data_IF_939517114420
#
_entry.id   IF_939517114420
#
_cell.length_a   1.000
_cell.length_b   1.000
_cell.length_c   1.000
_cell.angle_alpha   90.00
_cell.angle_beta   90.00
_cell.angle_gamma   90.00
#
_symmetry.space_group_name_H-M   'P 1'
#
loop_
_entity.id
_entity.type
_entity.pdbx_description
1 polymer ?
#
# COMPACT_ATOMS: atom_id res chain seq x y z
N UNK A 1 -31.71 -27.89 3.60
CA UNK A 1 -31.61 -26.16 3.67
C UNK A 1 -30.56 -26.18 4.49
N UNK A 2 -29.61 -25.59 3.74
CA UNK A 2 -28.06 -25.38 4.44
C UNK A 2 -28.09 -24.19 4.71
N UNK A 3 -28.02 -23.10 5.87
CA UNK A 3 -27.25 -22.00 6.29
C UNK A 3 -26.43 -21.89 6.06
N UNK A 4 -26.26 -20.82 4.60
CA UNK A 4 -24.43 -19.93 4.84
C UNK A 4 -23.96 -19.20 5.92
N UNK A 5 -22.99 -19.43 6.73
CA UNK A 5 -22.49 -18.45 7.29
C UNK A 5 -22.33 -17.73 7.34
N UNK A 6 -22.80 -16.34 7.50
CA UNK A 6 -22.37 -15.04 7.09
C UNK A 6 -20.92 -14.76 7.51
N UNK A 7 -20.12 -14.18 6.22
CA UNK A 7 -19.24 -13.38 6.45
C UNK A 7 -18.99 -12.58 7.51
N UNK A 8 -18.03 -12.32 8.65
CA UNK A 8 -17.86 -11.71 9.16
C UNK A 8 -17.12 -10.72 9.27
N UNK A 9 -17.56 -9.36 8.27
CA UNK A 9 -16.87 -8.30 7.92
C UNK A 9 -15.91 -7.73 9.25
N UNK A 10 -14.67 -7.43 9.16
CA UNK A 10 -13.93 -6.73 9.96
C UNK A 10 -13.77 -5.32 9.78
N UNK A 11 -13.60 -4.60 10.24
CA UNK A 11 -14.21 -2.75 10.00
C UNK A 11 -12.69 -2.33 10.59
N UNK A 12 -12.19 -1.67 9.39
CA UNK A 12 -11.42 -0.99 9.72
C UNK A 12 -11.13 0.04 9.77
N UNK A 13 -11.06 1.07 10.66
CA UNK A 13 -11.07 2.60 10.64
C UNK A 13 -9.76 3.24 9.54
N UNK A 14 -10.16 3.94 8.56
CA UNK A 14 -9.28 4.48 7.60
C UNK A 14 -9.26 6.20 7.66
N UNK A 15 -8.45 6.80 8.15
CA UNK A 15 -8.69 8.38 8.44
C UNK A 15 -9.52 8.91 8.19
N UNK A 16 -10.56 8.50 9.58
CA UNK A 16 -11.85 9.62 9.39
C UNK A 16 -13.37 8.96 8.70
N UNK A 17 -12.83 7.90 7.94
CA UNK A 17 -14.04 6.98 7.06
C UNK A 17 -14.13 5.82 7.37
N UNK A 18 -15.18 5.16 8.23
CA UNK A 18 -15.60 3.56 8.26
C UNK A 18 -15.65 3.05 6.63
N UNK A 19 -13.90 2.80 6.53
CA UNK A 19 -14.13 1.48 4.97
C UNK A 19 -14.38 0.21 5.49
N UNK A 20 -15.30 -0.55 5.62
CA UNK A 20 -16.04 -1.77 5.68
C UNK A 20 -15.24 -2.67 4.62
N UNK A 21 -13.97 -3.31 4.53
CA UNK A 21 -13.26 -4.09 3.59
C UNK A 21 -14.08 -5.64 4.20
N UNK A 22 -14.52 -5.91 3.47
CA UNK A 22 -15.42 -7.78 3.79
C UNK A 22 -14.36 -9.10 3.19
N UNK A 23 -13.51 -9.31 4.34
CA UNK A 23 -12.63 -10.18 3.87
C UNK A 23 -13.40 -11.59 3.19
N UNK A 24 -12.54 -12.24 2.07
CA UNK A 24 -13.46 -13.05 1.57
C UNK A 24 -12.95 -14.10 2.27
N UNK A 25 -13.35 -15.77 2.30
CA UNK A 25 -13.00 -16.53 3.12
C UNK A 25 -11.88 -16.72 3.05
N UNK A 26 -10.70 -16.12 2.66
CA UNK A 26 -9.50 -16.34 2.93
C UNK A 26 -8.70 -15.55 3.86
N UNK A 27 -9.49 -14.27 4.25
CA UNK A 27 -8.64 -13.13 5.14
C UNK A 27 -8.95 -12.20 4.44
N UNK A 28 -8.19 -11.09 4.71
CA UNK A 28 -7.47 -10.18 3.96
C UNK A 28 -6.26 -9.97 3.31
N UNK A 29 -6.41 -10.02 1.41
CA UNK A 29 -5.46 -9.95 0.80
C UNK A 29 -5.12 -8.01 0.39
N UNK A 30 -4.15 -7.83 0.86
CA UNK A 30 -3.21 -6.46 0.75
C UNK A 30 -2.57 -6.32 0.12
N UNK A 31 -2.47 -5.43 -0.96
CA UNK A 31 -1.44 -5.02 -1.57
C UNK A 31 -0.88 -3.71 -1.45
N UNK A 32 0.92 -3.97 -1.01
CA UNK A 32 1.23 -2.20 -1.13
C UNK A 32 2.47 -1.81 -1.97
N UNK A 33 1.86 -0.51 -2.74
CA UNK A 33 3.03 -0.15 -4.13
C UNK A 33 4.85 -0.01 -2.81
N UNK A 34 5.27 0.61 -3.29
CA UNK A 34 6.87 0.82 -3.12
C UNK A 34 6.60 2.30 -1.75
N UNK A 35 6.41 2.80 -1.96
CA UNK A 35 5.77 4.02 -1.05
C UNK A 35 5.86 3.78 0.07
N UNK A 36 4.23 3.01 0.13
CA UNK A 36 3.78 2.31 1.57
C UNK A 36 4.64 1.61 2.07
N UNK A 37 5.43 0.57 1.53
CA UNK A 37 6.39 -0.40 2.09
C UNK A 37 7.45 -0.34 3.16
N UNK A 38 8.04 1.27 2.21
CA UNK A 38 9.28 1.51 2.66
C UNK A 38 8.83 2.17 3.99
N UNK A 39 8.09 2.42 4.20
CA UNK A 39 7.43 3.43 5.59
C UNK A 39 7.80 2.46 6.56
N UNK A 40 7.43 0.74 6.38
CA UNK A 40 8.06 -0.22 7.20
C UNK A 40 9.42 -0.07 8.08
N UNK A 41 10.10 0.23 7.11
CA UNK A 41 11.52 0.39 7.40
C UNK A 41 11.97 1.45 8.08
N UNK A 42 11.26 2.82 7.56
CA UNK A 42 11.76 4.28 7.73
C UNK A 42 11.00 4.68 9.11
N UNK A 43 11.44 5.43 10.51
CA UNK A 43 10.62 5.96 11.20
C UNK A 43 10.02 7.67 11.02
N UNK A 44 8.90 7.38 9.80
CA UNK A 44 8.18 8.05 9.65
C UNK A 44 6.71 8.25 9.50
N UNK A 45 6.00 9.51 9.51
CA UNK A 45 4.78 9.57 9.33
C UNK A 45 3.92 8.21 8.82
N UNK A 46 3.10 7.57 9.15
CA UNK A 46 2.34 6.65 8.33
C UNK A 46 2.80 5.02 8.69
N UNK A 47 3.97 5.33 9.42
CA UNK A 47 5.09 3.50 9.81
C UNK A 47 3.61 2.94 10.30
N UNK A 48 3.41 3.25 11.48
CA UNK A 48 2.27 2.56 12.60
C UNK A 48 1.14 1.71 12.13
N UNK A 49 0.54 2.85 11.09
CA UNK A 49 -0.80 2.31 10.07
C UNK A 49 -0.02 1.38 8.97
N UNK A 50 0.96 0.99 8.61
CA UNK A 50 1.75 0.58 7.89
C UNK A 50 1.69 -1.20 8.50
N UNK A 51 2.44 -0.91 10.12
CA UNK A 51 2.66 -2.25 10.71
C UNK A 51 1.33 -3.12 10.81
N UNK A 52 0.73 -2.07 11.34
CA UNK A 52 -0.71 -2.69 11.94
C UNK A 52 -1.74 -3.12 10.35
N UNK A 53 -1.20 -2.33 9.24
CA UNK A 53 -2.23 -3.80 8.23
C UNK A 53 -1.14 -4.71 7.92
N UNK A 54 -0.10 -4.78 7.82
CA UNK A 54 0.72 -5.98 7.69
C UNK A 54 -0.06 -6.97 9.02
N UNK A 55 0.23 -6.85 10.13
CA UNK A 55 -0.59 -7.63 11.13
C UNK A 55 -1.80 -8.17 10.14
N UNK A 56 -2.62 -7.64 10.22
CA UNK A 56 -3.84 -7.68 9.79
C UNK A 56 -4.40 -8.55 8.61
N UNK A 57 -2.98 -8.47 8.00
CA UNK A 57 -3.33 -9.04 6.12
C UNK A 57 -3.11 -10.74 6.48
N UNK A 58 -3.83 -11.70 5.71
CA UNK A 58 -3.32 -12.84 5.07
C UNK A 58 -2.71 -13.19 4.76
N UNK A 59 -3.09 -12.41 3.28
CA UNK A 59 -1.92 -12.44 2.20
C UNK A 59 -1.48 -10.86 2.00
N UNK A 60 -0.29 -10.83 2.00
CA UNK A 60 0.52 -9.64 1.20
C UNK A 60 0.78 -9.75 -0.25
N UNK A 61 0.77 -8.74 -0.86
CA UNK A 61 0.70 -8.39 -2.63
C UNK A 61 1.32 -7.76 -2.93
N UNK A 62 3.12 -7.70 -3.76
CA UNK A 62 3.22 -6.84 -4.04
C UNK A 62 3.66 -6.99 -6.06
N UNK A 63 3.41 -5.79 -6.63
CA UNK A 63 4.26 -5.56 -7.78
C UNK A 63 5.58 -6.59 -8.34
N UNK A 64 6.06 -7.31 -9.43
CA UNK A 64 7.30 -7.54 -9.61
C UNK A 64 8.17 -6.39 -9.78
N UNK A 65 7.75 -5.37 -9.98
CA UNK A 65 8.80 -4.25 -9.62
C UNK A 65 9.15 -3.15 -8.57
N UNK A 66 8.71 -3.89 -7.16
CA UNK A 66 8.40 -2.93 -5.92
C UNK A 66 9.20 -3.42 -5.20
N UNK A 67 10.44 -4.30 -5.14
CA UNK A 67 11.72 -4.70 -5.05
C UNK A 67 12.57 -3.54 -5.45
N UNK A 68 12.65 -3.69 -6.66
CA UNK A 68 13.16 -2.73 -7.42
C UNK A 68 13.30 -1.01 -6.54
N UNK A 69 12.00 -0.76 -6.56
CA UNK A 69 11.98 0.53 -6.37
C UNK A 69 12.12 0.91 -4.87
N UNK A 70 11.71 -0.20 -4.01
CA UNK A 70 12.67 0.00 -2.39
C UNK A 70 13.36 0.53 -2.44
N UNK A 71 14.68 -0.64 -3.43
CA UNK A 71 15.97 -1.07 -3.26
C UNK A 71 16.46 0.68 -3.67
N UNK A 72 15.88 1.55 -4.88
CA UNK A 72 16.02 2.74 -5.39
C UNK A 72 16.20 3.40 -3.90
N UNK A 73 15.03 3.96 -3.42
CA UNK A 73 14.41 4.55 -2.37
C UNK A 73 15.63 4.61 -1.55
N UNK A 74 15.82 3.06 -0.75
CA UNK A 74 16.85 3.05 -0.09
C UNK A 74 18.38 3.37 -0.54
N UNK A 75 18.87 3.39 -1.86
CA UNK A 75 19.98 3.66 -1.75
C UNK A 75 20.08 5.28 -2.26
N UNK A 76 18.99 6.11 -3.09
CA UNK A 76 18.92 7.46 -2.91
C UNK A 76 18.97 7.89 -1.28
N UNK A 77 18.74 7.35 -0.60
CA UNK A 77 18.38 8.00 1.13
C UNK A 77 20.01 7.44 1.35
N UNK A 78 21.09 6.73 1.14
CA UNK A 78 21.65 6.51 1.66
C UNK A 78 22.69 7.69 0.85
N UNK A 79 22.70 7.72 -0.35
CA UNK A 79 23.75 8.96 -1.09
C UNK A 79 23.38 10.25 -0.84
N UNK A 80 22.02 10.30 -0.31
CA UNK A 80 21.72 12.10 0.48
C UNK A 80 22.34 12.42 2.02
N UNK A 81 22.91 10.86 2.43
CA UNK A 81 23.01 10.82 3.95
C UNK A 81 21.96 10.26 4.90
N UNK A 82 21.22 10.19 4.26
CA UNK A 82 20.17 10.18 5.45
C UNK A 82 19.54 8.70 6.26
N UNK A 83 20.68 7.63 5.26
CA UNK A 83 21.09 6.73 5.89
C UNK A 83 22.18 5.92 5.68
N UNK A 84 22.65 5.94 7.57
CA UNK A 84 23.95 5.42 7.33
C UNK A 84 24.30 3.97 6.68
N UNK A 85 25.52 3.76 6.16
CA UNK A 85 25.83 2.15 5.20
C UNK A 85 25.58 0.96 6.04
N UNK A 86 25.19 1.28 7.63
CA UNK A 86 24.83 -0.09 8.51
C UNK A 86 23.87 -0.54 8.27
N UNK A 87 22.91 0.52 8.39
CA UNK A 87 21.35 0.80 8.67
C UNK A 87 21.13 0.84 7.14
N UNK A 88 21.58 0.66 6.60
CA UNK A 88 20.73 0.53 5.20
C UNK A 88 21.55 -1.12 4.90
N UNK A 89 21.75 -2.09 5.15
CA UNK A 89 22.22 -3.52 5.04
C UNK A 89 21.20 -4.09 5.88
N UNK A 90 21.07 -3.45 7.03
CA UNK A 90 19.94 -3.99 8.06
C UNK A 90 18.18 -3.90 7.10
N UNK A 91 18.14 -2.85 6.97
CA UNK A 91 17.18 -1.94 6.61
C UNK A 91 16.86 -2.94 4.96
N UNK A 92 17.83 -3.28 4.18
CA UNK A 92 17.53 -3.57 2.72
C UNK A 92 17.32 -5.49 3.14
N UNK A 93 17.65 -5.93 3.65
CA UNK A 93 18.25 -7.30 4.18
C UNK A 93 16.71 -7.96 4.70
N UNK A 94 15.98 -6.52 5.54
CA UNK A 94 14.70 -6.76 6.05
C UNK A 94 13.71 -6.91 5.06
N UNK A 95 13.61 -5.59 3.99
CA UNK A 95 13.04 -5.44 2.83
C UNK A 95 12.54 -6.60 1.92
N UNK A 96 13.91 -7.10 1.26
CA UNK A 96 14.21 -8.45 1.21
C UNK A 96 13.28 -9.93 1.37
N UNK A 97 13.81 -10.03 2.57
CA UNK A 97 12.61 -11.03 3.28
C UNK A 97 11.36 -10.52 3.48
N UNK A 98 10.83 -9.83 3.76
CA UNK A 98 9.65 -9.40 3.61
C UNK A 98 9.38 -9.50 2.26
N UNK A 99 9.60 -9.27 1.44
CA UNK A 99 9.18 -8.93 -0.34
C UNK A 99 9.05 -10.77 -1.20
N UNK A 100 10.31 -11.79 0.09
CA UNK A 100 10.12 -13.08 -0.60
C UNK A 100 9.22 -13.77 -0.47
N UNK A 101 8.59 -13.48 0.81
CA UNK A 101 7.48 -14.06 1.76
C UNK A 101 6.07 -13.41 1.26
N UNK A 102 6.41 -12.31 0.33
CA UNK A 102 5.01 -11.85 -0.35
C UNK A 102 4.33 -12.55 -1.48
N UNK A 103 3.58 -12.57 -1.86
CA UNK A 103 3.02 -12.83 -3.64
C UNK A 103 3.28 -12.23 -4.58
N UNK A 104 4.05 -12.21 -5.57
CA UNK A 104 4.39 -11.54 -6.64
C UNK A 104 4.07 -11.42 -7.37
N UNK A 105 3.54 -10.38 -8.29
CA UNK A 105 2.28 -10.21 -9.23
C UNK A 105 2.79 -9.88 -10.55
N UNK A 106 3.45 -10.93 -11.55
CA UNK A 106 4.10 -10.69 -12.65
C UNK A 106 4.05 -9.26 -13.66
N UNK A 107 4.61 -8.92 -13.99
CA UNK A 107 4.56 -7.66 -15.09
C UNK A 107 4.27 -8.49 -16.29
N UNK A 108 2.89 -8.84 -16.86
CA UNK A 108 2.16 -9.30 -17.92
C UNK A 108 1.36 -8.36 -18.76
N UNK A 109 0.94 -8.96 -20.05
CA UNK A 109 0.44 -7.84 -21.02
C UNK A 109 -1.48 -7.49 -20.12
N UNK A 110 -2.03 -8.02 -19.24
CA UNK A 110 -2.72 -7.93 -18.25
C UNK A 110 -2.81 -6.58 -17.45
N UNK A 111 -1.11 -6.79 -16.57
CA UNK A 111 -1.18 -5.64 -15.99
C UNK A 111 -1.32 -4.60 -16.53
N UNK A 112 0.21 -4.59 -17.75
CA UNK A 112 -0.25 -3.62 -18.93
C UNK A 112 -1.12 -2.83 -19.15
N UNK A 113 -1.96 -3.66 -19.30
CA UNK A 113 -3.80 -3.20 -19.72
C UNK A 113 -4.44 -2.62 -19.11
N UNK A 114 -4.35 -3.10 -17.89
CA UNK A 114 -4.84 -2.15 -16.90
C UNK A 114 -3.95 -0.87 -16.07
N UNK A 115 -2.46 -0.86 -16.38
CA UNK A 115 -1.75 0.26 -16.03
C UNK A 115 -2.13 1.21 -17.03
N UNK A 116 -2.41 0.94 -18.47
CA UNK A 116 -2.97 1.93 -19.14
C UNK A 116 -4.21 2.79 -18.99
N UNK A 117 -4.99 1.97 -18.65
CA UNK A 117 -6.49 2.48 -18.35
C UNK A 117 -6.19 3.26 -16.86
N UNK A 118 -5.08 3.25 -16.17
CA UNK A 118 -4.89 3.75 -15.09
C UNK A 118 -4.09 5.06 -15.09
N UNK A 119 -3.20 5.43 -16.22
CA UNK A 119 -2.63 6.60 -16.77
C UNK A 119 -3.79 7.43 -17.77
N UNK A 120 -4.84 6.98 -17.97
CA UNK A 120 -6.16 7.81 -18.61
C UNK A 120 -7.17 8.18 -17.56
N UNK A 121 -6.90 7.48 -15.98
CA UNK A 121 -7.96 8.24 -15.25
C UNK A 121 -7.21 9.17 -14.64
N UNK A 122 -5.96 8.88 -14.43
CA UNK A 122 -5.24 10.46 -14.20
C UNK A 122 -3.58 10.08 -14.36
N UNK A 123 -2.91 11.50 -14.41
CA UNK A 123 -1.55 11.78 -14.17
C UNK A 123 -0.77 10.63 -13.49
N UNK A 124 -0.23 9.40 -13.82
CA UNK A 124 -0.37 8.62 -13.12
C UNK A 124 1.46 8.48 -14.15
N UNK A 125 2.67 8.41 -13.11
CA UNK A 125 3.59 7.64 -14.08
C UNK A 125 3.84 5.91 -14.47
N UNK A 126 4.52 5.64 -15.30
CA UNK A 126 4.16 4.48 -15.35
C UNK A 126 4.79 3.43 -14.67
N UNK A 127 5.65 3.81 -13.48
CA UNK A 127 5.65 2.72 -12.32
C UNK A 127 4.67 2.39 -11.76
N UNK A 128 4.06 3.78 -11.18
CA UNK A 128 3.10 4.04 -10.14
C UNK A 128 1.59 3.42 -10.90
N UNK A 129 1.71 3.40 -12.38
CA UNK A 129 0.21 2.49 -12.85
C UNK A 129 0.19 1.07 -13.00
N UNK A 130 1.85 0.75 -12.91
CA UNK A 130 2.13 -0.81 -12.64
C UNK A 130 1.50 -1.09 -11.41
N UNK A 131 1.56 -0.30 -10.64
CA UNK A 131 1.69 -0.62 -9.14
C UNK A 131 -0.23 -0.96 -9.18
N UNK A 132 -1.04 0.22 -9.74
CA UNK A 132 -2.38 0.40 -9.72
C UNK A 132 -3.05 -1.28 -10.43
N UNK A 133 -2.46 -1.29 -12.00
CA UNK A 133 -2.71 -2.38 -12.65
C UNK A 133 -2.49 -3.77 -11.75
N UNK A 134 -1.05 -4.10 -11.46
CA UNK A 134 -1.01 -5.32 -10.39
C UNK A 134 -2.11 -5.12 -9.13
N UNK A 135 -2.38 -4.56 -8.89
CA UNK A 135 -3.90 -4.83 -8.00
C UNK A 135 -5.02 -4.96 -8.46
N UNK A 136 -5.34 -3.93 -9.41
CA UNK A 136 -6.95 -4.60 -10.54
C UNK A 136 -6.50 -6.11 -10.29
N UNK A 137 -5.13 -6.81 -11.27
CA UNK A 137 -5.09 -8.26 -11.77
C UNK A 137 -5.40 -9.08 -10.52
N UNK A 138 -4.56 -8.63 -9.50
CA UNK A 138 -3.97 -9.35 -8.24
C UNK A 138 -5.55 -9.51 -7.68
N UNK A 139 -6.87 -8.40 -7.86
CA UNK A 139 -8.15 -9.19 -7.22
C UNK A 139 -7.67 -8.89 -5.55
N UNK A 140 -7.37 -7.60 -5.25
CA UNK A 140 -6.64 -7.55 -3.52
C UNK A 140 -8.13 -6.52 -3.03
N UNK A 141 -7.94 -7.14 -2.03
CA UNK A 141 -9.42 -6.37 -1.06
C UNK A 141 -8.95 -4.96 -0.51
N UNK A 142 -8.00 -4.39 -0.63
CA UNK A 142 -7.27 -3.22 -0.14
C UNK A 142 -5.78 -3.11 -0.91
N UNK A 143 -5.54 -1.71 -1.83
CA UNK A 143 -4.65 -1.23 -1.75
C UNK A 143 -3.64 -0.04 -1.13
N UNK A 144 -2.70 -0.37 -0.53
CA UNK A 144 -2.09 0.72 0.25
C UNK A 144 -0.97 1.00 -0.93
N UNK A 145 -1.18 2.97 -0.53
CA UNK A 145 -0.08 3.59 -1.02
C UNK A 145 0.50 4.56 0.04
N UNK A 146 1.50 5.31 -0.46
CA UNK A 146 1.40 7.17 0.41
C UNK A 146 1.61 7.34 -0.91
N UNK A 147 1.16 7.32 -1.99
CA UNK A 147 1.52 8.81 -3.48
C UNK A 147 -0.06 8.90 -3.34
N UNK A 148 -0.72 10.04 -2.80
CA UNK A 148 -2.22 10.35 -3.14
C UNK A 148 -2.18 10.31 -5.01
N UNK A 149 -1.94 10.94 -5.61
CA UNK A 149 -2.41 10.34 -7.33
C UNK A 149 -2.21 8.93 -7.51
N UNK A 150 -1.76 8.01 -6.93
CA UNK A 150 -2.03 6.90 -7.06
C UNK A 150 -3.30 6.41 -6.63
N UNK A 151 -3.25 6.91 -5.04
CA UNK A 151 -4.60 6.38 -4.08
C UNK A 151 -5.92 7.21 -4.87
N UNK A 152 -5.64 8.14 -5.54
CA UNK A 152 -7.00 8.93 -6.11
C UNK A 152 -7.07 8.26 -7.34
N UNK A 153 -6.41 7.42 -8.45
CA UNK A 153 -6.67 6.54 -9.48
C UNK A 153 -6.78 5.40 -9.43
N UNK A 154 -6.48 4.94 -8.08
CA UNK A 154 -7.12 3.70 -7.67
C UNK A 154 -8.31 3.60 -7.49
N UNK A 155 -9.07 4.45 -6.69
CA UNK A 155 -9.96 4.68 -6.40
C UNK A 155 -11.64 5.00 -7.67
N UNK A 156 -10.98 5.91 -8.35
CA UNK A 156 -11.40 6.05 -9.70
C UNK A 156 -11.62 5.01 -10.08
N UNK A 157 -10.83 3.69 -10.14
CA UNK A 157 -11.10 2.12 -11.07
C UNK A 157 -11.64 1.44 -9.92
N UNK A 158 -12.24 1.96 -8.95
CA UNK A 158 -12.88 0.60 -8.08
C UNK A 158 -12.45 0.00 -6.90
N UNK A 159 -10.93 0.35 -6.86
CA UNK A 159 -10.43 -0.31 -6.15
C UNK A 159 -10.23 0.47 -4.36
N UNK A 160 -10.97 -0.36 -3.42
CA UNK A 160 -10.50 -0.15 -2.04
C UNK A 160 -8.95 0.53 -1.68
N UNK A 161 -8.86 1.51 -1.18
CA UNK A 161 -7.13 2.36 -1.18
C UNK A 161 -7.47 3.00 0.19
N UNK A 162 -6.19 2.93 0.82
CA UNK A 162 -5.55 3.35 1.70
C UNK A 162 -4.57 4.26 1.17
N UNK A 163 -4.85 5.27 1.93
CA UNK A 163 -3.37 6.31 1.85
C UNK A 163 -2.85 6.33 3.25
N UNK A 164 -1.27 5.88 3.11
CA UNK A 164 -0.84 6.22 4.66
C UNK A 164 0.34 7.36 4.53
N UNK A 165 -0.60 8.17 4.84
CA UNK A 165 0.14 9.62 5.12
C UNK A 165 0.19 9.67 6.46
N UNK A 166 0.92 10.72 7.04
CA UNK A 166 1.34 10.94 8.46
C UNK A 166 -0.13 11.67 8.51
N UNK A 167 -0.76 11.32 9.55
CA UNK A 167 -1.85 12.10 10.19
C UNK A 167 -1.42 14.16 10.53
N UNK A 168 -1.38 14.49 9.22
CA UNK A 168 -2.17 16.09 9.70
C UNK A 168 -2.97 16.08 10.59
N UNK A 169 -2.53 16.55 11.83
CA UNK A 169 -3.22 16.68 12.74
C UNK A 169 -4.22 17.29 12.72
N UNK A 170 -5.06 16.93 12.76
CA UNK A 170 -6.77 17.51 12.85
C UNK A 170 -6.60 18.81 14.29
N UNK A 171 -5.97 19.52 14.02
CA UNK A 171 -5.33 21.00 15.17
C UNK A 171 -6.06 21.96 14.59
N UNK A 172 -7.43 21.73 14.62
CA UNK A 172 -7.95 23.02 14.79
C UNK A 172 -8.93 22.79 15.11
N UNK A 173 -9.23 22.91 16.44
CA UNK A 173 -10.34 23.16 17.50
C UNK A 173 -10.44 24.56 18.03
N UNK A 174 -10.69 25.33 17.21
CA UNK A 174 -10.17 26.91 17.83
C UNK A 174 -11.41 26.81 18.96
N UNK A 175 -11.05 27.63 20.06
CA UNK A 175 -10.95 27.83 21.39
C UNK A 175 -11.67 29.37 20.39
N UNK A 176 -12.85 29.47 21.00
CA UNK A 176 -14.40 30.08 20.67
C UNK A 176 -14.23 30.53 23.01
N UNK A 177 -13.92 31.87 22.98
CA UNK A 177 -13.94 32.40 24.12
C UNK A 177 -14.86 33.47 24.11
N UNK A 178 -15.71 33.02 24.91
CA UNK A 178 -16.71 34.07 24.99
C UNK A 178 -16.66 34.18 26.98
#
# INVERSE_FOLDING_TARGET
MVKSPLARGRAYRTGGSVTRVTARDGGLRLMFDASALIKRYASEPGRDRVLALFDAASELVVAAHCQTEVASALIRRRLEGGLPPHEFDRVWTAAQRDVADMIRVPLDSQVERFAFAAMEHGPLRGMDALHVGSALVAGVDLFVTADQRQAQVARALGLHTELVNGDRGSSEAGLVTT
#
